data_IF_207027437873
#
_entry.id   IF_207027437873
#
_cell.length_a   1.000
_cell.length_b   1.000
_cell.length_c   1.000
_cell.angle_alpha   90.00
_cell.angle_beta   90.00
_cell.angle_gamma   90.00
#
_symmetry.space_group_name_H-M   'P 1'
#
loop_
_entity.id
_entity.type
_entity.pdbx_description
1 polymer ?
#
# COMPACT_ATOMS: atom_id res chain seq x y z
N UNK A 1 24.26 7.13 -6.93
CA UNK A 1 23.09 5.86 -7.27
C UNK A 1 22.06 6.36 -7.07
N UNK A 2 21.20 5.94 -8.36
CA UNK A 2 19.95 6.23 -8.43
C UNK A 2 18.80 5.59 -8.15
N UNK A 3 18.61 5.43 -6.79
CA UNK A 3 17.32 4.40 -5.99
C UNK A 3 16.59 4.57 -7.42
N UNK A 4 15.72 3.53 -7.81
CA UNK A 4 14.60 3.58 -8.27
C UNK A 4 13.49 4.50 -7.44
N UNK A 5 13.26 5.11 -7.78
CA UNK A 5 12.14 5.82 -6.71
C UNK A 5 10.97 5.45 -6.52
N UNK A 6 10.59 3.76 -6.33
CA UNK A 6 9.35 3.25 -6.27
C UNK A 6 7.76 4.79 -5.56
N UNK A 7 7.08 4.79 -6.78
CA UNK A 7 6.33 5.60 -6.22
C UNK A 7 4.77 4.69 -5.85
N UNK A 8 4.06 5.66 -5.14
CA UNK A 8 2.79 4.85 -5.04
C UNK A 8 1.73 4.76 -5.77
N UNK A 9 1.66 5.39 -7.25
CA UNK A 9 1.69 4.75 -8.49
C UNK A 9 2.09 3.60 -8.89
N UNK A 10 3.42 3.44 -8.59
CA UNK A 10 3.84 2.79 -9.33
C UNK A 10 3.59 0.58 -8.73
N UNK A 11 3.46 0.78 -7.51
CA UNK A 11 2.87 0.25 -6.59
C UNK A 11 1.79 -0.18 -6.60
N UNK A 12 0.58 0.43 -7.01
CA UNK A 12 -0.99 0.32 -7.57
C UNK A 12 -0.89 -0.46 -8.56
N UNK A 13 -0.28 -0.12 -9.38
CA UNK A 13 -0.10 -0.60 -11.08
C UNK A 13 0.78 -2.13 -10.75
N UNK A 14 1.40 -2.47 -10.14
CA UNK A 14 2.09 -3.74 -9.86
C UNK A 14 0.62 -4.47 -8.72
N UNK A 15 0.14 -3.87 -7.84
CA UNK A 15 -0.79 -4.94 -7.35
C UNK A 15 -2.28 -5.13 -8.16
N UNK A 16 -2.34 -4.54 -9.70
CA UNK A 16 -3.47 -3.94 -10.18
C UNK A 16 -4.75 -3.48 -9.94
N UNK A 17 -4.21 -2.30 -9.42
CA UNK A 17 -5.17 -0.88 -8.70
C UNK A 17 -4.91 -0.32 -9.81
N UNK A 18 -6.18 1.02 -9.69
CA UNK A 18 -6.02 2.18 -10.27
C UNK A 18 -4.75 2.95 -9.78
N UNK A 19 -3.67 3.58 -10.41
CA UNK A 19 -2.68 4.39 -10.15
C UNK A 19 -2.90 5.91 -10.81
N UNK A 20 -3.93 6.58 -10.95
CA UNK A 20 -4.29 7.50 -11.00
C UNK A 20 -4.51 8.24 -9.88
N UNK A 21 -4.18 9.65 -9.23
CA UNK A 21 -4.48 10.26 -8.27
C UNK A 21 -5.57 10.00 -7.73
N UNK A 22 -6.66 9.69 -8.57
CA UNK A 22 -8.21 9.62 -8.02
C UNK A 22 -8.56 8.63 -7.12
N UNK A 23 -8.00 7.56 -8.34
CA UNK A 23 -8.35 6.03 -7.86
C UNK A 23 -7.46 5.37 -7.09
N UNK A 24 -6.51 6.07 -6.47
CA UNK A 24 -5.57 5.74 -5.06
C UNK A 24 -6.01 6.56 -3.93
N UNK A 25 -6.42 7.76 -4.19
CA UNK A 25 -7.23 8.76 -3.05
C UNK A 25 -8.40 8.16 -2.91
N UNK A 26 -9.67 7.04 -3.57
CA UNK A 26 -10.74 6.49 -3.66
C UNK A 26 -10.37 5.69 -2.63
N UNK A 27 -9.20 4.87 -2.99
CA UNK A 27 -8.91 3.92 -2.75
C UNK A 27 -8.64 3.57 -0.99
N UNK A 28 -7.91 4.21 -0.76
CA UNK A 28 -7.31 5.04 0.71
C UNK A 28 -8.66 5.50 1.66
N UNK A 29 -9.23 6.55 0.96
CA UNK A 29 -10.70 6.83 1.41
C UNK A 29 -12.01 5.83 2.01
N UNK A 30 -11.90 4.77 0.84
CA UNK A 30 -12.66 3.64 0.89
C UNK A 30 -12.59 2.72 2.47
N UNK A 31 -11.00 1.79 1.96
CA UNK A 31 -10.09 1.19 3.14
C UNK A 31 -9.66 1.59 4.56
N UNK A 32 -9.62 3.42 4.33
CA UNK A 32 -9.25 3.64 5.88
C UNK A 32 -10.81 3.61 6.53
N UNK A 33 -10.38 4.08 8.09
CA UNK A 33 -8.88 3.81 9.07
C UNK A 33 -8.89 2.27 8.45
N UNK A 34 -7.86 2.13 8.70
CA UNK A 34 -6.88 0.33 8.76
C UNK A 34 -7.12 0.14 10.15
N UNK A 35 -6.98 -0.80 11.10
CA UNK A 35 -7.29 -1.49 12.48
C UNK A 35 -5.43 -1.32 12.66
N UNK A 36 -5.67 -0.68 14.07
CA UNK A 36 -3.76 -0.55 14.56
C UNK A 36 -3.63 -2.14 14.66
N UNK A 37 -4.38 -3.11 14.91
CA UNK A 37 -3.67 -4.33 15.15
C UNK A 37 -3.81 -5.47 13.51
N UNK A 38 -4.05 -4.60 12.48
CA UNK A 38 -4.19 -5.43 11.21
C UNK A 38 -3.07 -5.48 10.49
N UNK A 39 -2.02 -6.03 10.03
CA UNK A 39 -1.26 -5.95 8.94
C UNK A 39 -1.93 -5.55 7.94
N UNK A 40 -0.96 -4.71 6.99
CA UNK A 40 -1.27 -4.43 6.05
C UNK A 40 -1.38 -5.32 4.60
N UNK A 41 -0.56 -6.68 4.71
CA UNK A 41 -1.14 -7.23 4.04
C UNK A 41 -1.83 -8.45 4.55
N UNK A 42 -2.47 -8.58 5.47
CA UNK A 42 -3.71 -9.14 5.98
C UNK A 42 -5.04 -8.22 5.66
N UNK A 43 -5.19 -7.13 5.56
CA UNK A 43 -6.10 -6.49 5.27
C UNK A 43 -6.93 -7.36 4.06
N UNK A 44 -8.38 -7.77 4.29
CA UNK A 44 -9.22 -8.13 4.02
C UNK A 44 -9.82 -7.70 2.30
N UNK A 45 -9.29 -6.75 1.91
CA UNK A 45 -9.61 -6.12 0.68
C UNK A 45 -8.49 -6.27 -0.31
N UNK A 46 -7.55 -6.85 -0.07
CA UNK A 46 -6.60 -7.72 -0.58
C UNK A 46 -6.99 -9.01 -1.11
N UNK A 47 -6.81 -9.47 -2.44
CA UNK A 47 -6.66 -10.74 -2.90
C UNK A 47 -5.34 -11.36 -2.35
N UNK A 48 -5.07 -12.48 -2.71
CA UNK A 48 -4.18 -13.64 -1.98
C UNK A 48 -2.59 -13.50 -2.67
N UNK A 49 -2.92 -12.88 -3.69
CA UNK A 49 -1.51 -12.54 -4.72
C UNK A 49 -0.78 -11.33 -4.32
N UNK A 50 -2.03 -9.95 -3.91
CA UNK A 50 -1.32 -9.06 -3.33
C UNK A 50 -1.07 -9.20 -2.11
N UNK A 51 -1.53 -9.91 -0.87
CA UNK A 51 -1.26 -10.04 -0.16
C UNK A 51 -0.37 -10.67 0.19
N UNK A 52 0.53 -11.91 -0.70
CA UNK A 52 1.57 -12.27 -0.53
C UNK A 52 2.43 -11.28 -1.65
N UNK A 53 2.47 -10.75 -2.51
CA UNK A 53 3.21 -9.58 -2.18
C UNK A 53 3.55 -8.79 -1.38
N UNK A 54 2.38 -8.18 -0.70
CA UNK A 54 2.90 -6.91 -0.05
C UNK A 54 3.45 -7.59 1.64
N UNK A 55 3.11 -8.80 1.94
CA UNK A 55 4.06 -9.63 2.85
C UNK A 55 5.19 -9.77 2.38
N UNK A 56 5.79 -9.69 1.36
CA UNK A 56 7.38 -10.00 0.95
C UNK A 56 7.85 -9.06 1.00
N UNK A 57 7.00 -7.65 0.37
CA UNK A 57 7.60 -6.24 0.54
C UNK A 57 7.67 -5.50 1.66
N UNK A 58 6.82 -5.45 3.09
CA UNK A 58 7.38 -5.57 4.01
C UNK A 58 8.45 -5.65 4.99
N UNK A 59 9.36 -6.60 4.32
CA UNK A 59 10.45 -7.07 4.77
C UNK A 59 11.55 -5.72 4.43
N UNK A 60 12.65 -4.78 5.28
CA UNK A 60 13.03 -4.26 5.47
C UNK A 60 14.07 -4.14 4.34
N UNK A 61 14.69 -4.71 3.58
CA UNK A 61 15.76 -4.98 2.63
C UNK A 61 15.20 -4.81 1.17
N UNK A 62 13.06 -4.98 1.03
CA UNK A 62 12.64 -5.19 -0.26
C UNK A 62 12.65 -4.07 -0.84
N UNK A 63 12.69 -4.03 -2.73
CA UNK A 63 12.61 -2.89 -3.18
C UNK A 63 11.14 -2.00 -3.29
N UNK A 64 10.15 -2.79 -2.79
CA UNK A 64 9.35 -1.64 -2.52
C UNK A 64 8.62 -1.58 -0.88
N UNK A 65 9.59 -1.19 0.16
CA UNK A 65 9.42 -1.21 1.63
C UNK A 65 9.06 0.32 1.88
N UNK A 66 9.76 1.24 1.33
CA UNK A 66 9.21 2.56 2.03
C UNK A 66 7.58 2.69 1.45
N UNK A 67 7.74 2.35 0.21
CA UNK A 67 6.16 2.68 -0.53
C UNK A 67 5.00 1.69 0.49
N UNK A 68 5.20 0.70 0.85
CA UNK A 68 4.34 0.05 1.20
C UNK A 68 4.17 0.27 2.42
N UNK A 69 5.07 1.07 3.47
CA UNK A 69 4.89 1.62 4.55
C UNK A 69 4.18 2.84 4.06
N UNK A 70 4.84 3.89 3.26
CA UNK A 70 3.64 4.76 2.83
C UNK A 70 2.05 4.61 3.02
N UNK A 71 2.03 3.40 1.97
CA UNK A 71 0.54 2.76 2.10
C UNK A 71 -0.02 2.60 3.88
N UNK A 72 0.70 2.26 4.42
CA UNK A 72 0.43 1.53 5.62
C UNK A 72 -0.36 2.66 6.36
N UNK A 73 0.57 3.52 6.01
CA UNK A 73 0.58 5.14 7.18
C UNK A 73 -0.38 5.76 6.59
N UNK A 74 -0.90 5.61 5.23
CA UNK A 74 -2.28 6.21 4.81
C UNK A 74 -3.40 6.03 4.76
N UNK A 75 -3.71 4.54 5.00
CA UNK A 75 -4.54 3.46 5.41
C UNK A 75 -4.68 3.84 6.59
N UNK A 76 -3.78 3.81 7.86
CA UNK A 76 -4.33 3.85 9.15
C UNK A 76 -4.75 5.62 9.53
N UNK A 77 -3.85 6.46 8.94
CA UNK A 77 -4.20 7.83 9.43
C UNK A 77 -5.77 8.24 8.85
N UNK A 78 -6.21 7.66 7.55
CA UNK A 78 -7.07 8.68 6.76
C UNK A 78 -7.31 9.48 6.59
N UNK A 79 -8.20 10.07 5.87
CA UNK A 79 -8.49 11.56 5.47
C UNK A 79 -8.90 12.82 6.88
N UNK A 80 -9.12 12.15 7.86
CA UNK A 80 -9.29 12.64 9.28
C UNK A 80 -8.24 12.69 10.25
N UNK A 81 -6.68 13.16 10.12
CA UNK A 81 -6.20 12.88 10.86
C UNK A 81 -5.81 14.82 11.00
#
# INVERSE_FOLDING_TARGET
>A
MESPSHSLPALFKQLGLPDDPVGIDRFIATHSPLKPELHLADAFFWTRSQADFLRNEILDDADWAEVVDQLDVLLRKGRGG
#
